data_IF_607764965145
#
_entry.id   IF_607764965145
#
_cell.length_a   1.000
_cell.length_b   1.000
_cell.length_c   1.000
_cell.angle_alpha   90.00
_cell.angle_beta   90.00
_cell.angle_gamma   90.00
#
_symmetry.space_group_name_H-M   'P 1'
#
loop_
_entity.id
_entity.type
_entity.pdbx_description
1 polymer ?
#
# COMPACT_ATOMS: atom_id res chain seq x y z
N UNK A 1 -13.47 18.48 -4.65
CA UNK A 1 -13.28 19.30 -3.73
C UNK A 1 -12.37 21.30 -3.97
N UNK A 2 -11.57 20.82 -4.87
CA UNK A 2 -10.79 21.73 -5.25
C UNK A 2 -11.52 23.15 -5.55
N UNK A 3 -12.61 22.95 -6.51
CA UNK A 3 -13.46 24.28 -7.04
C UNK A 3 -14.10 24.66 -5.81
N UNK A 4 -14.58 23.94 -4.42
CA UNK A 4 -15.19 24.41 -3.35
C UNK A 4 -14.22 24.63 -2.12
N UNK A 5 -13.46 24.15 -2.14
CA UNK A 5 -12.91 24.63 -0.47
C UNK A 5 -11.01 25.64 -1.10
N UNK A 6 -10.61 24.88 -2.11
CA UNK A 6 -9.75 25.85 -2.43
C UNK A 6 -9.18 27.52 -2.13
N UNK A 7 -10.33 28.00 -2.85
CA UNK A 7 -10.49 29.48 -2.73
C UNK A 7 -10.25 30.11 -0.72
N UNK A 8 -11.06 29.02 -0.60
CA UNK A 8 -11.28 29.38 1.53
C UNK A 8 -9.62 28.74 1.99
N UNK A 9 -9.13 27.58 1.22
CA UNK A 9 -8.46 27.49 1.52
C UNK A 9 -7.01 28.56 1.41
N UNK A 10 -7.28 29.28 0.28
CA UNK A 10 -5.74 30.24 -0.18
C UNK A 10 -6.24 31.44 0.78
N UNK A 11 -7.15 31.50 0.90
CA UNK A 11 -7.63 32.74 1.79
C UNK A 11 -7.25 32.70 3.18
N UNK A 12 -7.35 31.75 3.61
CA UNK A 12 -7.55 31.76 5.23
C UNK A 12 -6.64 30.09 5.82
N UNK A 13 -6.06 29.69 5.39
CA UNK A 13 -5.32 28.41 5.69
C UNK A 13 -5.80 27.31 6.45
N UNK A 14 -7.15 27.21 6.66
CA UNK A 14 -7.51 26.35 7.60
C UNK A 14 -9.05 26.67 7.45
N UNK A 15 -9.73 25.72 7.14
CA UNK A 15 -11.44 25.67 6.56
C UNK A 15 -12.49 24.49 7.46
N UNK A 16 -12.91 24.72 8.09
CA UNK A 16 -14.43 23.72 8.85
C UNK A 16 -15.01 23.18 7.69
N UNK A 17 -14.72 22.08 8.23
CA UNK A 17 -16.21 21.08 6.64
C UNK A 17 -16.87 20.65 7.57
N UNK A 18 -18.42 20.85 7.33
CA UNK A 18 -19.21 19.17 7.64
C UNK A 18 -18.81 17.92 6.73
N UNK A 19 -18.53 16.83 7.23
CA UNK A 19 -18.07 15.66 6.51
C UNK A 19 -19.06 14.74 6.87
N UNK A 20 -19.18 13.38 6.09
CA UNK A 20 -20.24 12.32 6.82
C UNK A 20 -19.22 11.56 8.49
N UNK A 21 -18.53 11.93 8.31
CA UNK A 21 -17.58 11.82 9.61
C UNK A 21 -18.01 12.97 11.26
N UNK A 22 -18.39 14.17 10.46
CA UNK A 22 -18.76 15.01 11.50
C UNK A 22 -18.01 16.20 11.19
N UNK A 23 -17.68 17.57 11.82
CA UNK A 23 -16.99 18.60 11.68
C UNK A 23 -15.63 18.34 11.79
N UNK A 24 -15.03 18.41 10.62
CA UNK A 24 -13.31 18.44 10.25
C UNK A 24 -13.10 19.29 9.90
N UNK A 25 -11.13 19.94 10.10
CA UNK A 25 -11.10 21.09 10.03
C UNK A 25 -9.72 20.30 8.72
N UNK A 26 -9.64 20.90 7.59
CA UNK A 26 -8.88 21.17 6.44
C UNK A 26 -7.89 22.23 6.20
N UNK A 27 -6.92 21.61 6.33
CA UNK A 27 -5.67 22.37 6.74
C UNK A 27 -5.00 22.61 5.34
N UNK A 28 -4.90 23.73 4.50
CA UNK A 28 -4.28 23.94 3.95
C UNK A 28 -2.46 25.27 3.44
N UNK A 29 -2.70 25.45 4.89
CA UNK A 29 -1.57 26.33 5.46
C UNK A 29 -0.32 25.45 5.77
N UNK A 30 1.06 25.26 5.29
CA UNK A 30 1.97 24.63 5.82
C UNK A 30 2.79 24.57 6.81
N UNK A 31 2.48 26.03 7.50
CA UNK A 31 2.91 25.99 9.04
C UNK A 31 1.82 25.26 9.71
N UNK A 32 0.49 25.36 9.84
CA UNK A 32 -0.25 24.50 10.37
C UNK A 32 -0.36 23.26 10.27
N UNK A 33 -0.32 23.07 9.06
CA UNK A 33 0.05 21.34 8.76
C UNK A 33 1.20 21.03 9.50
N UNK A 34 2.50 21.45 9.40
CA UNK A 34 3.29 21.30 10.54
C UNK A 34 3.41 21.13 11.72
N UNK A 35 2.26 21.80 12.36
CA UNK A 35 2.43 22.07 14.19
C UNK A 35 1.33 20.66 14.06
N UNK A 36 0.41 20.60 12.93
CA UNK A 36 -0.51 18.96 13.41
C UNK A 36 0.20 17.76 13.25
N UNK A 37 1.13 17.88 12.36
CA UNK A 37 1.65 17.02 12.18
C UNK A 37 3.03 16.78 13.87
N UNK A 38 3.31 17.79 13.97
CA UNK A 38 4.39 18.03 15.12
C UNK A 38 3.27 17.50 16.37
N UNK A 39 2.70 17.32 16.84
CA UNK A 39 1.59 17.44 18.16
C UNK A 39 0.86 15.72 17.89
N UNK A 40 1.66 14.86 18.02
CA UNK A 40 0.44 13.72 17.60
C UNK A 40 -0.34 13.23 19.04
N UNK A 41 0.47 13.48 19.63
CA UNK A 41 -0.52 13.47 21.82
C UNK A 41 -1.98 14.11 21.42
N UNK A 42 -1.71 15.18 20.98
CA UNK A 42 -3.08 16.43 20.43
C UNK A 42 -3.33 15.76 19.05
N UNK A 43 -3.31 15.82 18.26
CA UNK A 43 -3.75 15.25 17.06
C UNK A 43 -3.83 14.21 16.48
N UNK A 44 -4.16 13.08 17.34
CA UNK A 44 -4.64 12.15 17.24
C UNK A 44 -5.18 11.38 15.82
N UNK A 45 -4.34 10.05 15.12
CA UNK A 45 -4.74 9.40 14.16
C UNK A 45 -5.77 8.84 14.04
N UNK A 46 -7.10 8.98 13.41
CA UNK A 46 -8.36 8.17 13.66
C UNK A 46 -8.24 6.99 13.71
N UNK A 47 -9.59 6.87 14.86
CA UNK A 47 -9.17 5.53 15.84
C UNK A 47 -10.57 4.64 14.97
N UNK A 48 -9.41 3.62 13.69
CA UNK A 48 -10.43 2.72 13.13
C UNK A 48 -10.98 2.06 13.79
N UNK A 49 -10.90 1.53 15.00
CA UNK A 49 -11.97 0.74 15.81
C UNK A 49 -13.47 1.08 15.83
N UNK A 50 -13.23 2.79 16.06
CA UNK A 50 -14.38 3.20 16.73
C UNK A 50 -14.60 4.02 15.10
N UNK A 51 -14.18 4.27 14.41
CA UNK A 51 -14.72 5.01 12.96
C UNK A 51 -15.84 4.38 12.24
N UNK A 52 -16.51 4.92 12.20
CA UNK A 52 -18.03 4.96 10.91
C UNK A 52 -17.47 4.33 9.72
N UNK A 53 -16.76 3.01 10.03
CA UNK A 53 -16.62 2.09 8.59
C UNK A 53 -17.41 1.18 8.59
N UNK A 54 -17.40 0.62 7.64
CA UNK A 54 -18.11 -0.59 7.55
C UNK A 54 -17.52 -1.83 7.93
N UNK A 55 -18.03 -3.07 7.90
CA UNK A 55 -17.25 -4.09 8.44
C UNK A 55 -16.36 -4.75 7.72
N UNK A 56 -16.89 -4.58 6.22
CA UNK A 56 -15.65 -5.19 5.63
C UNK A 56 -14.48 -4.19 5.14
N UNK A 57 -14.74 -3.06 5.09
CA UNK A 57 -13.57 -1.96 5.48
C UNK A 57 -13.01 -2.05 6.36
N UNK A 58 -13.46 -2.30 7.61
CA UNK A 58 -12.41 -2.78 8.94
C UNK A 58 -11.88 -3.90 8.86
N UNK A 59 -11.98 -4.94 8.10
CA UNK A 59 -11.41 -6.47 7.95
C UNK A 59 -10.42 -6.26 6.69
N UNK A 60 -10.83 -5.62 5.54
CA UNK A 60 -10.10 -5.28 4.71
C UNK A 60 -8.75 -4.64 5.30
N UNK A 61 -8.40 -4.17 6.02
CA UNK A 61 -7.03 -3.08 6.60
C UNK A 61 -6.96 -3.43 7.54
N UNK A 62 -7.77 -4.12 8.39
CA UNK A 62 -7.44 -4.62 10.03
C UNK A 62 -7.56 -3.70 11.03
N UNK A 63 -7.95 -3.91 12.72
CA UNK A 63 -8.27 -2.94 13.56
C UNK A 63 -7.19 -2.33 14.30
N UNK A 64 -5.83 -3.24 14.51
CA UNK A 64 -4.57 -3.27 15.09
C UNK A 64 -3.33 -2.72 14.57
N UNK A 65 -3.31 -1.93 13.19
CA UNK A 65 -1.82 -1.38 12.37
C UNK A 65 -1.48 -0.18 13.00
N UNK A 66 -0.09 -0.04 12.89
CA UNK A 66 0.35 1.09 13.28
C UNK A 66 -0.24 2.31 12.47
N UNK A 67 -0.31 2.45 11.75
CA UNK A 67 -1.22 3.74 10.76
C UNK A 67 -2.59 4.14 11.77
N UNK A 68 -3.25 3.63 12.31
CA UNK A 68 -4.35 3.70 13.50
C UNK A 68 -3.97 3.76 14.93
N UNK A 69 -3.06 2.85 15.18
CA UNK A 69 -2.20 3.14 16.65
C UNK A 69 -2.04 4.57 16.86
N UNK A 70 -2.08 5.26 18.12
CA UNK A 70 -1.55 6.00 18.35
C UNK A 70 -0.41 5.87 19.76
N UNK A 71 -0.04 7.09 20.42
CA UNK A 71 0.91 7.07 22.08
C UNK A 71 1.32 6.13 22.25
N UNK A 72 1.51 5.41 23.23
CA UNK A 72 2.43 3.96 23.37
C UNK A 72 2.23 2.94 22.88
N UNK A 73 1.18 2.51 22.09
CA UNK A 73 0.72 1.46 21.02
C UNK A 73 1.99 1.77 20.00
N UNK A 74 1.18 2.90 19.00
CA UNK A 74 2.05 3.11 18.25
C UNK A 74 3.55 2.94 18.59
N UNK A 75 4.21 3.25 19.31
CA UNK A 75 5.54 3.65 19.48
C UNK A 75 6.06 2.01 19.45
N UNK A 76 5.34 1.24 20.36
CA UNK A 76 5.37 -0.36 20.75
C UNK A 76 5.36 -0.97 19.35
N UNK A 77 4.27 -0.50 18.23
CA UNK A 77 4.63 -1.57 17.69
C UNK A 77 5.55 -0.63 16.43
N UNK A 78 6.15 0.60 16.22
CA UNK A 78 6.93 1.21 15.38
C UNK A 78 8.21 0.39 16.17
N UNK A 79 8.69 0.31 17.63
CA UNK A 79 9.34 -0.41 17.61
C UNK A 79 9.95 -1.72 16.77
N UNK A 80 9.27 -2.60 16.15
CA UNK A 80 9.54 -3.63 16.27
C UNK A 80 9.05 -3.53 14.65
N UNK A 81 8.52 -2.41 13.59
CA UNK A 81 8.00 -2.57 12.61
C UNK A 81 9.25 -1.69 12.09
N UNK A 82 9.74 -0.81 12.54
CA UNK A 82 11.09 0.14 11.68
C UNK A 82 12.49 -0.40 11.06
N UNK A 83 12.92 -1.30 12.19
CA UNK A 83 14.24 -2.04 11.39
C UNK A 83 13.94 -3.10 10.22
N UNK A 84 12.71 -3.56 10.36
CA UNK A 84 12.80 -3.87 8.71
C UNK A 84 12.63 -3.38 7.53
N UNK A 85 12.31 -1.54 8.03
CA UNK A 85 12.18 -0.85 7.04
C UNK A 85 13.93 -0.35 6.31
N UNK A 86 14.49 -1.01 7.51
CA UNK A 86 16.08 0.34 7.36
C UNK A 86 16.65 -1.06 6.83
N UNK A 87 16.17 -1.91 6.20
CA UNK A 87 17.28 -2.84 4.88
C UNK A 87 17.40 -2.12 3.46
N UNK A 88 18.45 -2.64 3.15
CA UNK A 88 18.75 -2.35 1.76
C UNK A 88 18.09 -3.35 0.84
N UNK A 89 17.19 -2.73 0.02
CA UNK A 89 16.45 -3.75 -1.10
C UNK A 89 17.27 -3.84 -2.23
N UNK A 90 17.66 -5.03 -2.78
CA UNK A 90 18.23 -5.31 -3.84
C UNK A 90 17.36 -4.50 -4.99
N UNK A 91 18.50 -3.44 -6.46
CA UNK A 91 17.84 -2.89 -6.84
C UNK A 91 17.77 -3.87 -8.36
N UNK A 92 18.18 -4.97 -8.01
CA UNK A 92 17.83 -6.19 -9.12
C UNK A 92 16.57 -6.90 -9.15
N UNK A 93 16.31 -6.51 -7.58
CA UNK A 93 14.82 -7.24 -7.53
C UNK A 93 13.77 -6.90 -8.51
N UNK A 94 13.99 -5.28 -8.39
CA UNK A 94 13.14 -4.02 -9.39
C UNK A 94 13.66 -4.04 -10.19
N UNK A 95 14.50 -4.51 -11.02
CA UNK A 95 15.55 -4.45 -12.60
C UNK A 95 14.24 -5.71 -12.76
N UNK A 96 14.14 -6.60 -12.61
CA UNK A 96 14.09 -8.09 -13.27
C UNK A 96 12.54 -7.49 -13.12
N UNK A 97 11.30 -7.30 -12.40
CA UNK A 97 9.82 -6.76 -12.43
C UNK A 97 9.70 -5.52 -13.55
N UNK A 98 10.79 -5.40 -13.96
CA UNK A 98 10.61 -4.02 -15.11
C UNK A 98 10.65 -4.68 -15.94
N UNK A 99 11.74 -5.03 -16.69
CA UNK A 99 12.03 -6.40 -16.94
C UNK A 99 10.87 -7.14 -18.11
N UNK A 100 10.35 -7.77 -17.14
CA UNK A 100 9.03 -8.18 -17.06
C UNK A 100 8.25 -7.68 -17.63
N UNK A 101 8.11 -6.03 -17.60
CA UNK A 101 7.23 -5.38 -17.72
C UNK A 101 7.28 -4.98 -19.36
N UNK A 102 8.95 -4.73 -19.48
CA UNK A 102 8.95 -4.22 -20.98
C UNK A 102 8.78 -5.42 -22.00
N UNK A 103 9.14 -6.25 -21.23
CA UNK A 103 8.67 -7.77 -22.64
C UNK A 103 7.37 -7.79 -22.58
N UNK A 104 6.36 -7.23 -22.26
CA UNK A 104 5.28 -7.14 -22.09
C UNK A 104 4.61 -6.05 -23.57
N UNK A 105 5.30 -5.05 -22.98
CA UNK A 105 4.98 -3.57 -23.90
C UNK A 105 5.84 -4.44 -25.41
N UNK A 106 6.90 -4.69 -25.42
CA UNK A 106 7.28 -4.88 -26.67
C UNK A 106 6.46 -5.46 -27.59
N UNK A 107 5.73 -6.50 -27.07
CA UNK A 107 4.39 -7.45 -27.57
C UNK A 107 3.28 -6.58 -28.22
N UNK A 108 3.61 -5.46 -27.92
CA UNK A 108 2.66 -4.22 -28.04
C UNK A 108 2.93 -3.03 -28.94
N UNK A 109 4.07 -3.27 -29.28
CA UNK A 109 4.55 -2.03 -30.36
C UNK A 109 3.83 -1.65 -31.36
N UNK A 110 3.59 -0.45 -31.40
CA UNK A 110 3.11 0.69 -32.06
C UNK A 110 1.31 0.72 -32.01
N UNK A 111 0.96 -0.06 -30.60
CA UNK A 111 -0.05 -0.03 -30.50
C UNK A 111 -0.78 0.92 -29.14
N UNK A 112 -1.77 1.49 -28.78
CA UNK A 112 -2.04 2.60 -27.24
C UNK A 112 -2.42 1.04 -26.44
N UNK A 113 -1.58 1.27 -25.57
CA UNK A 113 -1.62 0.32 -24.41
C UNK A 113 -2.00 1.29 -23.04
N UNK A 114 -3.17 0.51 -22.48
CA UNK A 114 -3.57 1.02 -21.01
C UNK A 114 -2.60 0.72 -19.70
N UNK A 115 -1.23 1.84 -19.67
CA UNK A 115 -0.39 1.58 -18.70
C UNK A 115 -0.98 0.84 -17.12
N UNK A 116 -2.07 1.06 -16.81
CA UNK A 116 -2.58 1.47 -15.40
C UNK A 116 -2.28 0.07 -14.81
N UNK A 117 -2.69 -0.87 -15.68
CA UNK A 117 -2.87 -1.88 -15.07
C UNK A 117 -1.60 -3.31 -15.05
N UNK A 118 -0.41 -2.76 -16.35
CA UNK A 118 1.12 -3.47 -15.88
C UNK A 118 1.47 -2.58 -15.44
N UNK A 119 1.44 -1.62 -14.70
CA UNK A 119 1.81 -0.86 -13.70
C UNK A 119 1.69 -1.51 -12.28
N UNK A 120 0.22 -1.79 -12.07
CA UNK A 120 -0.06 -1.99 -10.54
C UNK A 120 0.12 -3.93 -10.58
N UNK A 121 0.56 -4.49 -11.41
CA UNK A 121 0.94 -5.69 -11.56
C UNK A 121 2.42 -5.67 -11.39
N UNK A 122 3.08 -4.72 -11.70
CA UNK A 122 4.47 -5.12 -11.71
C UNK A 122 4.67 -4.34 -10.50
N UNK A 123 4.16 -3.07 -9.48
CA UNK A 123 4.41 -3.13 -8.72
C UNK A 123 3.82 -4.13 -7.47
N UNK A 124 2.90 -5.22 -7.71
CA UNK A 124 2.40 -6.11 -6.78
C UNK A 124 3.29 -7.00 -6.82
N UNK A 125 4.06 -7.60 -8.27
CA UNK A 125 4.96 -8.61 -8.52
C UNK A 125 6.53 -7.75 -7.41
N UNK A 126 6.80 -6.53 -7.99
CA UNK A 126 8.09 -6.52 -6.54
C UNK A 126 7.31 -6.33 -5.16
N UNK A 127 6.33 -6.20 -4.93
CA UNK A 127 5.96 -6.13 -3.28
C UNK A 127 5.94 -7.61 -2.86
N UNK A 128 5.72 -8.16 -3.70
CA UNK A 128 5.29 -9.69 -3.85
C UNK A 128 6.82 -10.48 -3.18
N UNK A 129 7.64 -10.11 -3.93
CA UNK A 129 9.27 -10.60 -4.02
C UNK A 129 9.33 -10.17 -2.67
N UNK A 130 9.79 -8.54 -2.52
CA UNK A 130 10.65 -8.08 -1.11
C UNK A 130 9.72 -8.57 -0.24
N UNK A 131 8.50 -8.65 0.44
CA UNK A 131 7.91 -8.73 1.19
C UNK A 131 7.22 -9.90 1.80
N UNK A 132 7.48 -10.99 0.69
CA UNK A 132 6.83 -12.46 0.99
C UNK A 132 7.53 -13.43 0.32
N UNK A 133 9.01 -13.18 -0.50
CA UNK A 133 9.71 -14.19 -1.47
C UNK A 133 8.64 -14.46 -2.09
N UNK A 134 7.66 -14.13 -2.97
CA UNK A 134 6.60 -14.99 -3.33
C UNK A 134 7.15 -13.97 -5.02
N UNK A 135 7.11 -15.09 -6.05
CA UNK A 135 6.69 -14.57 -6.83
C UNK A 135 5.44 -15.28 -7.92
N UNK A 136 4.90 -13.86 -8.48
CA UNK A 136 3.36 -14.24 -8.35
C UNK A 136 3.03 -14.08 -10.00
N UNK A 137 3.68 -13.59 -10.74
CA UNK A 137 4.15 -13.24 -12.01
C UNK A 137 3.10 -12.57 -12.59
N UNK A 138 2.29 -11.83 -11.98
CA UNK A 138 1.03 -11.13 -12.49
C UNK A 138 0.90 -9.94 -13.75
N UNK A 139 2.31 -9.32 -13.77
CA UNK A 139 2.68 -8.85 -15.43
C UNK A 139 2.35 -9.80 -16.42
N UNK A 140 2.91 -11.29 -16.61
CA UNK A 140 2.82 -11.72 -17.67
C UNK A 140 1.90 -13.44 -17.34
N UNK A 141 1.01 -13.00 -16.07
CA UNK A 141 -0.32 -13.82 -15.84
C UNK A 141 -1.37 -12.89 -15.82
N UNK A 142 -1.86 -12.65 -16.70
CA UNK A 142 -3.58 -12.11 -16.68
C UNK A 142 -4.31 -12.42 -15.63
N UNK A 143 -4.28 -14.13 -15.58
CA UNK A 143 -4.94 -14.41 -14.24
C UNK A 143 -4.43 -14.99 -13.01
N UNK A 144 -3.84 -13.80 -12.62
CA UNK A 144 -2.87 -13.93 -11.35
C UNK A 144 -4.07 -13.80 -10.37
N UNK A 145 -4.32 -15.03 -9.59
CA UNK A 145 -5.26 -15.31 -8.28
C UNK A 145 -5.70 -14.20 -7.64
N UNK A 146 -4.52 -13.41 -6.66
CA UNK A 146 -4.43 -12.86 -5.65
C UNK A 146 -4.47 -11.83 -6.25
N UNK A 147 -3.60 -11.11 -7.83
CA UNK A 147 -4.27 -9.76 -7.91
C UNK A 147 -5.37 -9.38 -8.08
N UNK A 148 -6.47 -10.39 -9.09
CA UNK A 148 -7.49 -10.31 -9.15
C UNK A 148 -8.57 -10.26 -7.92
N UNK A 149 -8.14 -10.97 -7.20
CA UNK A 149 -8.73 -10.95 -5.00
C UNK A 149 -8.51 -10.04 -5.27
N UNK A 150 -7.50 -9.44 -4.69
CA UNK A 150 -7.41 -7.82 -4.58
C UNK A 150 -8.20 -6.66 -5.05
N UNK A 151 -7.80 -6.68 -6.11
CA UNK A 151 -8.86 -5.36 -7.13
C UNK A 151 -9.92 -5.52 -7.19
N UNK A 152 -10.54 -6.74 -6.87
CA UNK A 152 -11.87 -7.02 -7.03
C UNK A 152 -12.67 -6.50 -5.15
N UNK A 153 -11.67 -7.17 -4.64
CA UNK A 153 -11.81 -6.71 -3.18
C UNK A 153 -12.14 -5.02 -2.69
N UNK A 154 -10.85 -4.68 -3.82
CA UNK A 154 -10.87 -3.12 -3.29
C UNK A 154 -11.44 -2.22 -4.43
N UNK A 155 -12.14 -2.61 -5.37
CA UNK A 155 -12.95 -1.97 -6.35
C UNK A 155 -14.06 -1.86 -5.60
N UNK A 156 -15.11 -3.10 -5.14
CA UNK A 156 -15.76 -3.78 -4.47
C UNK A 156 -16.13 -2.90 -3.24
N UNK A 157 -14.92 -2.27 -2.06
CA UNK A 157 -15.18 -1.79 -0.91
C UNK A 157 -14.70 -0.32 -1.36
N UNK A 158 -14.08 0.85 -2.53
CA UNK A 158 -14.18 2.04 -2.49
C UNK A 158 -15.36 2.47 -3.58
N UNK A 159 -15.57 1.78 -4.82
CA UNK A 159 -16.43 2.03 -6.11
C UNK A 159 -17.65 2.19 -5.72
N UNK A 160 -18.33 2.01 -4.49
CA UNK A 160 -19.84 2.04 -3.97
C UNK A 160 -19.46 2.58 -2.74
N UNK A 161 -20.10 4.45 -3.28
CA UNK A 161 -20.11 5.28 -2.33
C UNK A 161 -21.13 5.37 -1.07
N UNK A 162 -22.43 4.29 -1.58
CA UNK A 162 -23.15 4.30 -0.38
C UNK A 162 -22.39 3.49 0.93
N UNK A 163 -21.63 2.53 0.89
CA UNK A 163 -21.25 2.19 2.24
C UNK A 163 -20.37 2.99 2.64
N UNK A 164 -19.62 4.03 2.02
CA UNK A 164 -18.64 4.79 2.49
C UNK A 164 -19.70 5.91 3.54
N UNK A 165 -20.93 6.31 3.18
CA UNK A 165 -21.78 7.42 4.05
C UNK A 165 -22.45 6.18 4.55
N UNK A 166 -22.91 5.10 4.33
CA UNK A 166 -24.14 4.33 5.44
C UNK A 166 -23.31 2.78 5.51
N UNK A 167 -22.41 2.97 6.48
CA UNK A 167 -21.49 1.40 6.55
C UNK A 167 -22.41 0.09 7.29
N UNK A 168 -23.71 1.35 8.07
CA UNK A 168 -24.45 0.15 9.03
C UNK A 168 -25.37 -0.55 8.08
N UNK A 169 -25.58 -0.29 6.76
CA UNK A 169 -26.02 -1.14 5.66
C UNK A 169 -25.45 -2.32 5.46
N UNK A 170 -24.47 -2.77 5.54
CA UNK A 170 -23.83 -4.25 6.18
C UNK A 170 -24.59 -4.98 6.69
N UNK A 171 -25.08 -4.71 7.92
CA UNK A 171 -25.49 -5.64 8.97
C UNK A 171 -26.92 -5.93 8.80
N UNK A 172 -27.16 -4.69 7.38
CA UNK A 172 -29.27 -5.23 7.09
C UNK A 172 -28.97 -6.07 6.18
N UNK A 173 -30.14 -6.98 6.00
CA UNK A 173 -30.33 -8.35 5.58
C UNK A 173 -30.01 -7.87 3.91
N UNK A 174 -30.66 -7.18 3.56
CA UNK A 174 -30.83 -6.53 1.83
C UNK A 174 -29.08 -6.29 1.49
N UNK A 175 -28.42 -5.53 2.15
CA UNK A 175 -27.45 -4.70 2.07
C UNK A 175 -26.17 -5.57 2.62
N UNK A 176 -26.18 -6.91 2.37
CA UNK A 176 -25.45 -7.57 2.49
C UNK A 176 -24.15 -7.78 1.14
N UNK A 177 -22.83 -7.96 1.71
CA UNK A 177 -21.84 -8.15 0.37
C UNK A 177 -21.22 -9.74 0.87
N UNK A 178 -21.94 -10.41 0.56
CA UNK A 178 -21.72 -11.85 0.66
C UNK A 178 -20.40 -12.46 0.18
N UNK A 179 -20.32 -12.05 -1.40
CA UNK A 179 -19.03 -12.31 -2.58
C UNK A 179 -17.98 -11.41 -1.56
N UNK A 180 -18.00 -10.09 -1.34
CA UNK A 180 -16.88 -9.28 -0.53
C UNK A 180 -16.13 -10.05 0.76
N UNK A 181 -17.25 -10.39 1.15
CA UNK A 181 -16.93 -11.47 2.84
C UNK A 181 -16.17 -12.56 2.10
N UNK A 182 -16.73 -13.40 1.41
CA UNK A 182 -15.87 -14.93 1.03
C UNK A 182 -14.45 -14.29 0.68
N UNK A 183 -14.13 -13.41 -0.20
CA UNK A 183 -13.15 -12.99 -1.09
C UNK A 183 -12.13 -12.18 0.29
N UNK A 184 -12.85 -11.34 1.25
CA UNK A 184 -12.13 -10.99 1.87
C UNK A 184 -11.77 -12.32 3.20
N UNK A 185 -12.40 -13.62 3.48
CA UNK A 185 -12.12 -14.60 3.91
C UNK A 185 -10.53 -15.30 3.33
N UNK A 186 -10.68 -15.30 1.85
CA UNK A 186 -9.72 -15.84 0.89
C UNK A 186 -8.56 -15.01 1.07
N UNK A 187 -8.26 -13.42 0.95
CA UNK A 187 -7.22 -12.88 0.92
C UNK A 187 -6.39 -12.91 2.48
N UNK A 188 -7.65 -12.93 3.96
CA UNK A 188 -6.76 -13.49 4.98
C UNK A 188 -5.96 -14.80 5.02
N UNK A 189 -6.67 -15.89 4.52
CA UNK A 189 -6.11 -16.91 4.77
C UNK A 189 -5.00 -17.08 3.98
N UNK A 190 -4.58 -16.59 2.77
CA UNK A 190 -3.41 -15.98 2.15
C UNK A 190 -2.81 -15.66 3.22
N UNK A 191 -3.19 -14.86 3.86
CA UNK A 191 -1.86 -14.11 5.02
C UNK A 191 -1.24 -14.73 5.69
N UNK A 192 -2.52 -15.41 6.34
CA UNK A 192 -2.14 -16.72 7.26
C UNK A 192 -1.27 -17.68 7.25
N UNK A 193 -1.48 -18.15 5.85
CA UNK A 193 -0.63 -19.12 5.28
C UNK A 193 0.78 -18.66 5.76
N UNK A 194 0.70 -17.82 4.55
CA UNK A 194 2.14 -16.70 4.11
C UNK A 194 2.75 -16.44 5.54
N UNK A 195 2.54 -16.50 6.80
CA UNK A 195 2.71 -15.70 8.68
C UNK A 195 3.17 -17.76 9.24
N UNK A 196 2.41 -18.36 8.89
CA UNK A 196 2.55 -19.70 9.15
C UNK A 196 3.93 -20.12 8.45
N UNK A 197 4.03 -20.38 7.36
CA UNK A 197 5.04 -20.85 6.22
C UNK A 197 6.15 -19.80 6.80
N UNK A 198 6.54 -18.83 7.41
CA UNK A 198 7.29 -18.16 7.77
C UNK A 198 8.24 -18.52 9.54
N UNK A 199 6.97 -18.69 10.27
CA UNK A 199 7.25 -19.48 11.41
C UNK A 199 7.51 -20.91 11.72
N UNK A 200 7.43 -21.64 10.74
CA UNK A 200 7.57 -23.09 10.75
C UNK A 200 9.57 -22.98 10.56
N UNK A 201 9.91 -22.06 8.94
CA UNK A 201 10.85 -21.69 8.75
C UNK A 201 12.07 -21.23 10.37
N UNK A 202 11.22 -20.38 11.06
CA UNK A 202 11.74 -19.50 12.00
C UNK A 202 12.49 -21.06 13.24
N UNK A 203 10.89 -21.69 13.08
CA UNK A 203 11.35 -22.92 13.86
C UNK A 203 12.10 -23.82 13.75
N UNK A 204 12.21 -24.34 12.61
CA UNK A 204 12.97 -24.95 11.81
C UNK A 204 14.31 -24.66 11.61
N UNK A 205 14.79 -23.31 12.12
CA UNK A 205 16.09 -22.69 11.80
C UNK A 205 16.81 -22.38 10.55
N UNK A 206 15.57 -22.35 9.62
CA UNK A 206 15.65 -21.98 8.27
C UNK A 206 15.63 -20.90 7.75
N UNK A 207 14.95 -20.04 8.92
CA UNK A 207 14.20 -18.69 8.44
C UNK A 207 15.60 -17.66 8.01
N UNK A 208 15.23 -16.86 6.52
CA UNK A 208 16.82 -16.18 6.78
C UNK A 208 16.09 -14.57 6.68
N UNK A 209 16.24 -14.13 7.82
CA UNK A 209 15.48 -12.82 8.15
C UNK A 209 15.61 -11.66 6.95
N UNK A 210 16.82 -12.00 6.22
CA UNK A 210 17.14 -10.88 5.32
C UNK A 210 16.64 -11.34 3.59
N UNK A 211 16.02 -11.88 3.53
CA UNK A 211 15.43 -12.62 2.79
C UNK A 211 14.22 -11.43 1.86
N UNK A 212 12.94 -11.47 3.22
CA UNK A 212 11.72 -10.50 3.16
C UNK A 212 11.27 -10.18 4.06
N UNK A 213 10.31 -9.02 4.40
CA UNK A 213 9.89 -8.40 4.94
C UNK A 213 8.85 -8.82 6.33
N UNK A 214 8.29 -10.41 6.09
CA UNK A 214 7.94 -10.69 7.08
C UNK A 214 8.59 -11.88 7.68
N UNK A 215 9.78 -12.56 6.93
CA UNK A 215 10.64 -13.30 7.63
C UNK A 215 11.52 -12.15 8.55
N UNK A 216 11.55 -11.07 8.05
CA UNK A 216 12.13 -9.64 9.19
C UNK A 216 11.58 -9.21 10.55
N UNK A 217 10.25 -9.51 10.52
CA UNK A 217 8.90 -8.85 10.95
C UNK A 217 9.24 -9.80 12.26
N UNK A 218 8.83 -11.35 11.76
CA UNK A 218 8.81 -12.23 12.47
C UNK A 218 10.12 -12.76 12.84
N UNK A 219 11.12 -12.24 12.56
CA UNK A 219 12.60 -12.58 13.26
C UNK A 219 12.69 -11.08 14.78
N UNK A 220 12.11 -10.17 14.13
CA UNK A 220 12.50 -9.08 14.68
C UNK A 220 11.06 -8.81 16.19
N UNK A 221 9.88 -9.72 15.96
CA UNK A 221 9.36 -9.89 17.12
C UNK A 221 9.51 -10.76 17.64
N UNK A 222 10.68 -12.03 17.36
CA UNK A 222 10.89 -13.25 18.07
C UNK A 222 12.14 -12.09 19.15
N UNK A 223 13.26 -11.92 18.71
CA UNK A 223 14.02 -11.20 19.39
C UNK A 223 14.15 -9.77 20.51
N UNK A 224 12.89 -9.26 20.17
CA UNK A 224 12.36 -8.26 20.93
C UNK A 224 12.27 -8.97 22.54
N UNK A 225 12.66 -8.47 23.71
CA UNK A 225 12.34 -9.36 24.98
C UNK A 225 11.85 -8.10 25.55
N UNK A 226 11.58 -6.50 25.34
CA UNK A 226 10.54 -5.52 25.73
C UNK A 226 9.44 -5.43 25.56
N UNK A 227 8.83 -5.67 23.77
CA UNK A 227 7.86 -5.63 23.19
C UNK A 227 7.75 -6.63 22.29
N UNK A 228 6.31 -7.22 22.19
CA UNK A 228 5.78 -8.46 20.54
C UNK A 228 4.72 -7.53 21.04
N UNK A 229 4.33 -8.12 19.29
CA UNK A 229 3.42 -7.50 18.26
C UNK A 229 2.46 -8.94 18.70
N UNK A 230 1.09 -8.67 19.28
CA UNK A 230 0.18 -10.35 18.77
C UNK A 230 0.52 -10.48 17.15
N UNK A 231 -0.45 -11.82 16.98
CA UNK A 231 -0.92 -12.57 15.64
C UNK A 231 -1.66 -11.37 15.14
N UNK A 232 -2.60 -10.87 15.38
CA UNK A 232 -3.49 -10.04 14.93
C UNK A 232 -3.30 -8.67 14.55
N UNK A 233 -1.94 -8.98 15.78
CA UNK A 233 -1.21 -7.25 14.96
C UNK A 233 -0.13 -7.34 13.80
N UNK A 234 0.68 -8.65 13.79
CA UNK A 234 0.92 -9.25 12.83
C UNK A 234 0.67 -8.99 11.52
N UNK A 235 -0.81 -9.87 11.39
CA UNK A 235 -1.91 -9.80 10.07
C UNK A 235 -1.74 -8.03 10.05
N UNK A 236 -2.73 -7.44 10.88
CA UNK A 236 -3.43 -5.96 10.45
C UNK A 236 -1.77 -5.57 9.59
N UNK A 237 -0.52 -5.22 10.35
CA UNK A 237 0.33 -4.36 9.51
C UNK A 237 1.03 -5.23 8.66
N UNK A 238 0.57 -5.88 8.13
CA UNK A 238 0.93 -6.69 6.81
C UNK A 238 -0.48 -6.65 5.36
N UNK A 239 -1.31 -6.50 5.88
CA UNK A 239 -2.78 -5.68 5.10
C UNK A 239 -2.46 -4.56 5.24
N UNK A 240 -1.79 -3.88 6.24
CA UNK A 240 -1.27 -2.26 5.85
C UNK A 240 -0.79 -2.31 4.71
N UNK A 241 0.86 -3.11 5.10
CA UNK A 241 2.11 -2.81 4.19
C UNK A 241 1.29 -3.38 2.32
N UNK A 242 0.91 -4.53 2.30
CA UNK A 242 0.37 -4.56 0.93
C UNK A 242 -0.29 -3.49 0.59
N UNK A 243 -1.12 -2.75 1.01
CA UNK A 243 -2.09 -1.85 0.18
C UNK A 243 -1.18 -0.95 -0.11
N UNK A 244 -0.16 -0.33 0.88
CA UNK A 244 0.40 1.71 1.59
C UNK A 244 1.59 1.29 0.31
N UNK A 245 2.32 -0.50 0.08
CA UNK A 245 3.39 -0.41 -0.57
C UNK A 245 3.10 -0.27 -2.08
N UNK A 246 1.93 -1.18 -2.82
CA UNK A 246 1.93 -1.39 -4.02
C UNK A 246 1.35 -0.36 -4.61
N UNK A 247 -0.23 0.06 -4.21
CA UNK A 247 -1.09 1.00 -4.52
C UNK A 247 -0.89 2.46 -4.90
N UNK A 248 0.00 3.18 -4.12
CA UNK A 248 0.30 4.52 -4.41
C UNK A 248 1.82 4.53 -4.89
N UNK A 249 2.65 3.10 -4.79
CA UNK A 249 3.79 3.32 -5.98
C UNK A 249 3.20 3.50 -7.35
N UNK A 250 2.25 2.48 -7.17
CA UNK A 250 1.71 2.36 -8.81
C UNK A 250 1.09 3.67 -9.32
N UNK A 251 0.07 4.36 -8.40
CA UNK A 251 -0.30 5.58 -8.69
C UNK A 251 0.79 6.74 -8.71
N UNK A 252 2.20 6.75 -8.22
CA UNK A 252 3.49 7.42 -8.30
C UNK A 252 3.73 7.28 -9.52
N UNK A 253 4.06 6.20 -10.40
CA UNK A 253 4.67 5.41 -11.75
C UNK A 253 4.04 5.87 -12.84
N UNK A 254 2.41 5.92 -12.63
CA UNK A 254 1.46 6.15 -13.78
C UNK A 254 1.58 7.57 -14.14
N UNK A 255 1.85 8.54 -12.76
CA UNK A 255 1.82 9.90 -12.54
C UNK A 255 2.86 10.35 -13.27
N UNK A 256 3.86 9.94 -12.94
CA UNK A 256 5.34 9.89 -13.62
C UNK A 256 5.76 9.69 -15.07
N UNK A 257 4.84 8.88 -15.62
CA UNK A 257 4.97 8.28 -16.63
C UNK A 257 3.97 9.12 -17.21
N UNK A 258 3.06 9.52 -17.11
CA UNK A 258 1.78 10.70 -17.38
C UNK A 258 2.28 12.12 -18.01
N UNK A 259 3.39 12.47 -17.00
CA UNK A 259 3.81 13.65 -17.03
C UNK A 259 5.21 13.69 -17.80
N UNK A 260 6.06 12.78 -18.28
CA UNK A 260 6.98 12.45 -19.23
C UNK A 260 6.29 12.67 -20.38
N UNK A 261 5.34 11.74 -20.47
CA UNK A 261 4.37 11.99 -22.01
C UNK A 261 4.38 13.24 -22.21
N UNK A 262 3.44 13.99 -21.20
CA UNK A 262 3.51 15.11 -21.82
C UNK A 262 4.29 16.42 -21.91
N UNK A 263 5.24 16.33 -21.25
CA UNK A 263 6.56 16.95 -21.17
C UNK A 263 7.77 15.93 -21.79
N UNK A 264 7.89 16.22 -23.00
CA UNK A 264 8.71 15.59 -23.89
C UNK A 264 10.44 16.00 -23.80
N UNK A 265 10.60 17.34 -23.01
CA UNK A 265 12.05 17.80 -23.04
C UNK A 265 12.55 17.43 -21.59
N UNK A 266 11.49 17.23 -20.30
CA UNK A 266 12.08 16.88 -19.15
C UNK A 266 12.18 15.09 -19.48
N UNK A 267 11.94 14.15 -20.33
CA UNK A 267 11.80 13.13 -20.68
C UNK A 267 13.33 12.75 -21.08
N UNK A 268 13.18 13.74 -22.27
CA UNK A 268 14.35 13.51 -23.34
C UNK A 268 15.67 14.01 -22.24
N UNK A 269 15.52 15.22 -21.26
CA UNK A 269 16.95 15.65 -20.16
C UNK A 269 16.92 13.98 -19.33
N UNK A 270 15.80 13.46 -18.80
CA UNK A 270 16.49 12.36 -18.08
C UNK A 270 16.63 11.81 -18.41
N UNK A 271 16.46 10.82 -19.36
CA UNK A 271 16.87 9.87 -20.39
C UNK A 271 18.50 10.31 -20.98
N UNK A 272 18.86 11.75 -20.79
CA UNK A 272 20.36 11.76 -21.11
C UNK A 272 21.08 11.67 -19.76
N UNK A 273 20.50 12.24 -18.73
CA UNK A 273 21.04 11.83 -17.40
C UNK A 273 21.18 10.58 -16.92
N UNK A 274 20.18 9.57 -16.96
CA UNK A 274 20.36 8.27 -16.98
C UNK A 274 21.27 7.57 -17.82
N UNK A 275 21.41 7.69 -19.26
CA UNK A 275 22.69 7.17 -19.94
C UNK A 275 23.94 7.90 -19.90
N UNK A 276 23.96 8.78 -19.27
CA UNK A 276 24.86 9.33 -18.63
C UNK A 276 25.26 9.07 -17.08
N UNK A 277 24.51 8.61 -16.55
CA UNK A 277 25.25 7.45 -15.60
C UNK A 277 25.68 6.35 -15.53
N UNK A 278 24.86 5.33 -16.09
CA UNK A 278 24.93 4.43 -17.26
C UNK A 278 26.26 4.42 -17.98
N UNK A 279 27.55 5.32 -17.87
CA UNK A 279 28.47 5.20 -18.77
C UNK A 279 28.31 5.38 -20.41
N UNK A 280 27.10 5.42 -20.82
CA UNK A 280 27.05 5.44 -22.07
C UNK A 280 26.25 4.37 -22.99
N UNK A 281 25.51 3.00 -22.27
CA UNK A 281 25.92 1.68 -22.35
C UNK A 281 25.56 1.83 -24.47
N UNK A 282 26.10 1.53 -25.40
CA UNK A 282 26.59 1.14 -26.72
C UNK A 282 25.11 0.30 -27.29
N UNK A 283 24.31 -0.13 -26.50
CA UNK A 283 23.07 -0.66 -26.36
C UNK A 283 22.21 -0.34 -25.67
N UNK A 284 21.07 0.12 -25.48
CA UNK A 284 19.72 0.40 -25.20
C UNK A 284 18.94 -0.51 -26.28
N UNK A 285 18.44 -2.18 -26.10
CA UNK A 285 17.76 -2.44 -26.50
C UNK A 285 16.70 -2.19 -25.86
#
# INVERSE_FOLDING_TARGET
MEYYYQPLLNKYGVVRVLTYEGWSLFVGDGAIAKEVFSNPDIYCKPDFKNARLSSNLKRFFGLNQALSANGLEWKRQRKIINPIFNQTWSTELFGNCVKDLIEEWDKEEGTEVKISDKIQRMTLDVFGKAIFNIEFKSVKNANSKLYTLYTDIFEQLFSNPVYLFFPFLEHTPFFKRPKLTKDLDEYHEFIEEMINVKKEELKNGTLNSSKDLISALIHSNENSQEYKLTMEEIRDNLNLFIIAGHDTTSNTLMSTLYYLARYPEIQNELRSQVLTAMGSPKHVQ
#
